data_IF_150246645375
#
_entry.id   IF_150246645375
#
_cell.length_a   1.000
_cell.length_b   1.000
_cell.length_c   1.000
_cell.angle_alpha   90.00
_cell.angle_beta   90.00
_cell.angle_gamma   90.00
#
_symmetry.space_group_name_H-M   'P 1'
#
loop_
_entity.id
_entity.type
_entity.pdbx_description
1 polymer ?
#
# COMPACT_ATOMS: atom_id res chain seq x y z
N UNK A 1 -4.76 -14.45 -9.27
CA UNK A 1 -5.61 -15.48 -8.18
C UNK A 1 -6.08 -14.39 -6.84
N UNK A 2 -6.99 -14.85 -6.30
CA UNK A 2 -7.99 -14.38 -5.34
C UNK A 2 -7.35 -14.86 -4.35
N UNK A 3 -7.16 -14.84 -3.05
CA UNK A 3 -6.69 -14.97 -1.59
C UNK A 3 -7.73 -15.02 -0.35
N UNK A 4 -7.72 -15.66 0.60
CA UNK A 4 -8.55 -15.05 1.52
C UNK A 4 -7.93 -14.11 2.14
N UNK A 5 -8.42 -12.93 2.87
CA UNK A 5 -8.38 -12.20 3.90
C UNK A 5 -8.41 -12.49 5.11
N UNK A 6 -7.73 -11.73 6.19
CA UNK A 6 -7.83 -12.24 7.41
C UNK A 6 -9.05 -11.35 8.53
N UNK A 7 -9.12 -10.26 8.33
CA UNK A 7 -10.12 -9.33 9.06
C UNK A 7 -11.05 -9.09 8.27
N UNK A 8 -11.15 -8.94 6.82
CA UNK A 8 -12.24 -8.21 6.32
C UNK A 8 -12.27 -9.79 4.83
N UNK A 9 -13.53 -9.36 4.10
CA UNK A 9 -14.13 -10.29 3.61
C UNK A 9 -13.88 -10.69 2.06
N UNK A 10 -13.53 -8.84 1.55
CA UNK A 10 -12.60 -8.58 0.11
C UNK A 10 -11.51 -9.43 0.57
N UNK A 11 -11.26 -9.94 -0.97
CA UNK A 11 -10.01 -11.37 -1.45
C UNK A 11 -8.68 -10.20 -1.43
N UNK A 12 -7.34 -10.98 -1.01
CA UNK A 12 -6.57 -10.52 -1.14
C UNK A 12 -5.85 -10.53 -2.94
N UNK A 13 -5.21 -9.68 -4.09
CA UNK A 13 -4.73 -10.12 -4.88
C UNK A 13 -3.34 -10.77 -4.63
N UNK A 14 -3.19 -12.14 -4.92
CA UNK A 14 -2.19 -13.08 -4.63
C UNK A 14 -0.84 -12.66 -5.28
N UNK A 15 -0.64 -11.75 -6.55
CA UNK A 15 0.41 -11.51 -7.61
C UNK A 15 0.75 -9.82 -6.95
N UNK A 16 -0.11 -9.33 -6.17
CA UNK A 16 0.26 -7.65 -5.90
C UNK A 16 1.59 -8.02 -4.88
N UNK A 17 2.25 -7.00 -4.74
CA UNK A 17 3.79 -6.55 -4.06
C UNK A 17 3.16 -6.61 -2.40
N UNK A 18 1.82 -5.94 -1.95
CA UNK A 18 1.61 -5.39 -1.01
C UNK A 18 -0.06 -5.55 -1.22
N UNK A 19 -0.76 -5.95 -0.10
CA UNK A 19 -1.97 -5.56 -0.22
C UNK A 19 -2.45 -4.87 1.87
N UNK A 20 -3.25 -4.24 1.89
CA UNK A 20 -3.62 -3.45 3.29
C UNK A 20 -5.16 -3.92 3.20
N UNK A 21 -5.27 -4.71 4.45
CA UNK A 21 -7.01 -5.60 4.81
C UNK A 21 -7.61 -3.20 5.29
N UNK A 22 -8.49 -3.29 4.67
CA UNK A 22 -9.14 -2.17 5.52
C UNK A 22 -10.18 -2.06 5.86
N UNK A 23 -11.33 -1.32 6.67
CA UNK A 23 -12.97 -1.29 7.25
C UNK A 23 -12.94 -0.06 6.55
N UNK A 24 -13.63 0.05 6.21
CA UNK A 24 -14.90 1.58 5.98
C UNK A 24 -15.53 2.41 7.46
N UNK A 25 -14.27 3.38 7.69
CA UNK A 25 -15.10 3.82 9.33
C UNK A 25 -15.83 5.07 8.60
N UNK A 26 -15.66 6.11 7.26
CA UNK A 26 -16.61 6.90 6.99
C UNK A 26 -16.95 7.28 5.41
N UNK A 27 -17.43 7.81 5.14
CA UNK A 27 -17.77 8.21 3.89
C UNK A 27 -17.90 9.68 3.70
N UNK A 28 -17.46 10.61 3.13
CA UNK A 28 -17.49 12.08 2.56
C UNK A 28 -18.60 12.19 1.29
N UNK A 29 -19.37 11.72 1.38
CA UNK A 29 -20.61 11.62 0.03
C UNK A 29 -19.92 13.00 -0.36
N UNK A 30 -20.08 14.04 -0.09
CA UNK A 30 -20.01 15.18 -1.17
C UNK A 30 -18.82 15.04 -1.94
N UNK A 31 -17.59 14.63 -1.63
CA UNK A 31 -16.47 14.47 -2.52
C UNK A 31 -16.26 13.06 -3.01
N UNK A 32 -17.45 12.24 -2.49
CA UNK A 32 -16.93 10.98 -3.14
C UNK A 32 -15.62 10.09 -2.49
N UNK A 33 -15.23 10.03 -1.12
CA UNK A 33 -14.25 10.02 -0.60
C UNK A 33 -14.47 8.89 0.48
N UNK A 34 -13.81 7.70 0.78
CA UNK A 34 -13.91 6.72 1.26
C UNK A 34 -12.78 6.91 2.74
N UNK A 35 -13.25 7.04 3.68
CA UNK A 35 -12.03 6.83 4.77
C UNK A 35 -11.77 5.37 5.16
N UNK A 36 -10.81 4.55 5.44
CA UNK A 36 -10.24 2.90 5.49
C UNK A 36 -9.36 3.10 6.88
N UNK A 37 -9.65 2.34 7.55
CA UNK A 37 -8.94 1.68 8.79
C UNK A 37 -8.14 0.68 8.17
N UNK A 38 -6.79 0.45 7.79
CA UNK A 38 -6.34 0.00 8.07
C UNK A 38 -5.92 -1.34 8.87
N UNK A 39 -6.45 -2.65 9.14
CA UNK A 39 -6.69 -3.22 9.74
C UNK A 39 -5.39 -4.44 10.24
N UNK A 40 -4.77 -4.48 8.42
CA UNK A 40 -3.47 -5.50 8.65
C UNK A 40 -2.77 -5.16 7.54
N UNK A 41 -1.26 -5.44 7.18
CA UNK A 41 -0.67 -5.47 6.27
C UNK A 41 -0.31 -6.43 5.58
N UNK A 42 -0.39 -6.96 4.24
CA UNK A 42 0.54 -8.16 3.86
C UNK A 42 1.64 -7.66 2.74
N UNK A 43 2.76 -8.25 2.52
CA UNK A 43 3.96 -7.50 2.04
C UNK A 43 4.84 -9.55 0.90
N UNK A 44 4.50 -9.27 0.18
CA UNK A 44 4.84 -10.41 -0.94
C UNK A 44 6.22 -10.52 -0.73
N UNK A 45 6.94 -11.17 0.29
CA UNK A 45 8.51 -11.19 0.23
C UNK A 45 8.65 -11.60 -0.58
N UNK A 46 8.63 -13.11 -1.33
CA UNK A 46 8.68 -13.82 -2.59
C UNK A 46 8.71 -13.03 -3.84
N UNK A 47 8.35 -11.84 -4.09
CA UNK A 47 8.04 -11.55 -5.15
C UNK A 47 9.61 -10.87 -5.91
N UNK A 48 10.39 -10.90 -7.03
CA UNK A 48 11.04 -10.51 -7.61
C UNK A 48 11.09 -9.19 -7.48
N UNK A 49 10.14 -8.76 -7.97
CA UNK A 49 9.57 -7.15 -8.78
C UNK A 49 9.08 -6.72 -7.76
N UNK A 50 9.90 -5.56 -7.16
CA UNK A 50 9.97 -4.55 -5.59
C UNK A 50 9.30 -3.30 -6.11
N UNK A 51 9.92 -2.98 -7.64
CA UNK A 51 9.63 -1.35 -8.07
C UNK A 51 7.60 -1.02 -7.86
N UNK A 52 7.16 0.06 -7.27
CA UNK A 52 5.90 0.08 -7.97
C UNK A 52 5.78 1.13 -8.69
N UNK A 53 4.32 1.06 -9.99
CA UNK A 53 3.96 1.77 -10.66
C UNK A 53 3.20 3.05 -10.00
N UNK A 54 3.36 4.16 -11.11
CA UNK A 54 2.39 5.49 -10.38
C UNK A 54 2.32 5.75 -11.77
N UNK A 55 0.75 6.04 -11.77
CA UNK A 55 -0.30 6.67 -13.03
C UNK A 55 0.18 7.88 -12.58
N UNK A 56 0.36 8.29 -14.37
CA UNK A 56 0.44 9.99 -14.16
C UNK A 56 -0.47 10.62 -15.19
N UNK A 57 -1.74 9.89 -15.20
CA UNK A 57 -3.15 10.16 -15.87
C UNK A 57 -2.87 9.65 -17.46
N UNK A 58 -3.54 10.16 -18.36
CA UNK A 58 -4.09 9.64 -19.74
C UNK A 58 -3.66 8.14 -20.58
N UNK A 59 -3.28 7.14 -19.17
CA UNK A 59 -3.25 6.04 -19.47
C UNK A 59 -1.90 5.15 -19.33
N UNK A 60 -0.37 6.55 -19.06
CA UNK A 60 0.62 6.62 -18.78
C UNK A 60 1.16 6.22 -17.41
N UNK A 61 1.86 5.98 -17.38
CA UNK A 61 2.65 5.07 -15.69
C UNK A 61 3.86 5.02 -16.01
N UNK A 62 4.75 5.99 -14.72
CA UNK A 62 5.56 5.55 -14.14
C UNK A 62 6.30 4.18 -13.46
N UNK A 63 7.54 4.14 -13.52
CA UNK A 63 8.47 2.86 -12.54
C UNK A 63 8.90 3.70 -11.68
N UNK A 64 9.14 3.16 -9.72
CA UNK A 64 9.88 3.48 -9.10
C UNK A 64 11.82 3.50 -9.71
N UNK A 65 12.46 4.41 -9.22
CA UNK A 65 13.56 4.34 -9.41
C UNK A 65 14.44 4.07 -8.59
N UNK A 66 15.68 4.07 -8.59
CA UNK A 66 16.41 4.35 -7.61
C UNK A 66 15.92 5.00 -5.96
N UNK A 67 16.20 4.20 -5.02
CA UNK A 67 15.84 4.82 -3.53
C UNK A 67 17.16 5.40 -3.24
N UNK A 68 16.63 6.89 -2.74
CA UNK A 68 17.64 7.48 -2.09
C UNK A 68 17.94 7.31 -0.59
N UNK A 69 19.18 7.38 -0.09
CA UNK A 69 18.62 7.11 1.13
C UNK A 69 18.99 8.31 2.21
N UNK A 70 17.70 8.68 3.47
CA UNK A 70 18.34 9.77 4.23
C UNK A 70 18.10 9.81 5.60
N UNK A 71 17.48 8.53 5.69
CA UNK A 71 17.69 8.02 7.26
C UNK A 71 17.97 8.41 8.66
N UNK A 72 19.14 8.65 7.96
CA UNK A 72 20.11 9.43 8.94
C UNK A 72 19.88 11.04 8.73
N UNK A 73 19.31 11.77 8.86
CA UNK A 73 18.22 12.65 8.57
C UNK A 73 17.16 13.09 9.18
N UNK A 74 16.30 11.33 9.22
CA UNK A 74 15.07 11.25 10.06
C UNK A 74 15.00 10.60 11.16
N UNK A 75 15.89 10.66 11.67
CA UNK A 75 15.90 9.79 13.24
C UNK A 75 15.18 10.16 13.62
N UNK A 76 15.17 11.62 14.15
CA UNK A 76 14.12 11.78 14.87
C UNK A 76 12.25 11.74 15.02
N UNK A 77 12.40 11.24 13.61
CA UNK A 77 10.74 11.18 13.19
C UNK A 77 10.57 9.48 12.86
N UNK A 78 11.34 8.55 13.00
CA UNK A 78 11.41 7.58 13.00
C UNK A 78 11.38 6.81 14.09
N UNK A 79 10.53 5.59 14.06
CA UNK A 79 9.66 4.92 15.36
C UNK A 79 10.90 4.09 15.76
N UNK A 80 11.24 3.64 17.45
CA UNK A 80 12.33 2.73 17.64
C UNK A 80 11.88 1.45 17.42
N UNK A 81 13.24 0.89 16.57
CA UNK A 81 13.08 -0.50 15.98
C UNK A 81 12.40 -0.45 14.49
N UNK A 82 12.12 0.39 13.94
CA UNK A 82 11.70 0.90 12.51
C UNK A 82 13.22 0.63 11.81
#
# INVERSE_FOLDING_TARGET
TALPAKDVKAPLIGECLAALECKVVDYVKKHGLVILEATRVWYNEGKTEKRVCHAIGNGSFSVDAEIIDYRSLMEEKVPDGV
#
